data_IF_618135429324
#
_entry.id   IF_618135429324
#
_cell.length_a   1.000
_cell.length_b   1.000
_cell.length_c   1.000
_cell.angle_alpha   90.00
_cell.angle_beta   90.00
_cell.angle_gamma   90.00
#
_symmetry.space_group_name_H-M   'P 1'
#
loop_
_entity.id
_entity.type
_entity.pdbx_description
1 polymer ?
#
# COMPACT_ATOMS: atom_id res chain seq x y z
N UNK A 1 -13.59 -7.42 -17.31
CA UNK A 1 -12.37 -8.39 -17.09
C UNK A 1 -11.99 -9.32 -17.65
N UNK A 2 -11.61 -9.68 -18.71
CA UNK A 2 -10.82 -10.77 -19.31
C UNK A 2 -9.61 -11.01 -19.30
N UNK A 3 -9.50 -11.66 -18.32
CA UNK A 3 -8.36 -12.90 -18.44
C UNK A 3 -8.12 -13.80 -17.19
N UNK A 4 -8.81 -14.81 -17.31
CA UNK A 4 -8.30 -16.20 -16.87
C UNK A 4 -7.06 -16.72 -17.11
N UNK A 5 -6.39 -16.93 -16.07
CA UNK A 5 -5.12 -17.87 -16.10
C UNK A 5 -5.03 -18.46 -17.24
N UNK A 6 -4.05 -18.43 -18.03
CA UNK A 6 -4.01 -19.00 -19.21
C UNK A 6 -2.92 -20.24 -19.04
N UNK A 7 -3.72 -21.51 -19.06
CA UNK A 7 -3.64 -22.76 -18.71
C UNK A 7 -1.99 -23.40 -18.94
N UNK A 8 -1.49 -24.33 -18.26
CA UNK A 8 -0.54 -24.83 -18.55
C UNK A 8 0.08 -25.72 -19.89
N UNK A 9 0.42 -24.31 -20.33
CA UNK A 9 1.62 -24.52 -21.67
C UNK A 9 2.60 -24.41 -21.05
N UNK A 10 3.80 -25.46 -21.05
CA UNK A 10 5.54 -24.62 -20.89
C UNK A 10 5.46 -23.82 -21.81
N UNK A 11 5.99 -22.49 -20.64
CA UNK A 11 6.20 -21.21 -21.45
C UNK A 11 7.47 -21.34 -22.40
N UNK A 12 7.12 -20.70 -23.90
CA UNK A 12 8.62 -20.78 -24.20
C UNK A 12 9.20 -20.37 -23.76
N UNK A 13 10.50 -20.53 -23.80
CA UNK A 13 12.01 -20.59 -23.13
C UNK A 13 12.39 -19.23 -24.34
N UNK A 14 12.80 -18.48 -23.33
CA UNK A 14 13.43 -17.37 -24.18
C UNK A 14 15.04 -16.98 -23.32
N UNK A 15 16.00 -16.98 -24.35
CA UNK A 15 17.55 -17.23 -24.28
C UNK A 15 17.96 -15.46 -23.95
N UNK A 16 18.54 -15.78 -23.22
CA UNK A 16 18.53 -14.07 -22.20
C UNK A 16 20.52 -14.11 -22.28
N UNK A 17 21.16 -12.92 -22.02
CA UNK A 17 22.99 -12.70 -22.55
C UNK A 17 22.84 -13.02 -20.95
N UNK A 18 21.84 -12.41 -19.80
CA UNK A 18 22.39 -12.48 -18.13
C UNK A 18 21.38 -12.13 -17.69
N UNK A 19 20.97 -12.48 -16.72
CA UNK A 19 19.53 -11.83 -15.39
C UNK A 19 19.41 -10.84 -15.72
N UNK A 20 20.55 -9.64 -15.60
CA UNK A 20 19.78 -8.16 -16.29
C UNK A 20 18.96 -7.88 -17.10
N UNK A 21 19.03 -8.64 -18.51
CA UNK A 21 18.36 -8.63 -19.83
C UNK A 21 17.18 -9.40 -19.42
N UNK A 22 16.98 -10.75 -18.52
CA UNK A 22 15.74 -11.76 -17.92
C UNK A 22 15.18 -10.66 -17.32
N UNK A 23 15.21 -9.96 -16.17
CA UNK A 23 14.84 -8.57 -15.03
C UNK A 23 13.92 -7.17 -15.82
N UNK A 24 14.91 -6.96 -17.14
CA UNK A 24 14.37 -5.77 -17.90
C UNK A 24 13.09 -6.38 -18.79
N UNK A 25 13.29 -7.64 -19.26
CA UNK A 25 12.21 -8.16 -19.86
C UNK A 25 10.72 -8.46 -18.95
N UNK A 26 11.08 -8.92 -17.79
CA UNK A 26 9.97 -9.16 -16.98
C UNK A 26 9.33 -7.75 -16.28
N UNK A 27 10.47 -7.03 -16.28
CA UNK A 27 9.76 -5.47 -15.87
C UNK A 27 9.05 -5.01 -17.05
N UNK A 28 9.05 -5.36 -18.20
CA UNK A 28 8.63 -4.47 -19.11
C UNK A 28 6.95 -5.77 -19.48
N UNK A 29 7.35 -6.84 -18.97
CA UNK A 29 5.85 -7.83 -19.02
C UNK A 29 4.76 -6.84 -18.18
N UNK A 30 5.41 -7.02 -16.61
CA UNK A 30 4.44 -6.44 -15.40
C UNK A 30 3.66 -5.23 -15.50
N UNK A 31 5.04 -3.81 -16.58
CA UNK A 31 4.26 -2.79 -16.31
C UNK A 31 3.57 -2.92 -17.76
N UNK A 32 3.49 -3.54 -19.11
CA UNK A 32 2.50 -3.32 -19.89
C UNK A 32 1.30 -3.78 -19.48
N UNK A 33 1.54 -4.69 -18.38
CA UNK A 33 0.00 -5.59 -18.15
C UNK A 33 -0.58 -4.94 -17.44
N UNK A 34 -0.01 -4.14 -16.30
CA UNK A 34 -0.57 -3.21 -15.38
C UNK A 34 -0.98 -1.95 -15.79
N UNK A 35 -0.29 -1.41 -16.85
CA UNK A 35 -0.92 -0.37 -17.82
C UNK A 35 -2.45 -0.45 -18.48
N UNK A 36 -2.50 -2.12 -19.18
CA UNK A 36 -3.57 -2.40 -19.93
C UNK A 36 -4.52 -2.87 -18.95
N UNK A 37 -4.38 -3.41 -17.52
CA UNK A 37 -5.66 -3.71 -16.46
C UNK A 37 -5.88 -2.71 -15.60
N UNK A 38 -4.75 -1.86 -15.17
CA UNK A 38 -5.16 -1.32 -14.19
C UNK A 38 -5.24 0.32 -14.13
N UNK A 39 -5.19 0.93 -15.48
CA UNK A 39 -5.01 2.46 -16.23
C UNK A 39 -6.12 2.83 -15.20
N UNK A 40 -7.05 2.61 -15.26
CA UNK A 40 -8.30 3.53 -14.98
C UNK A 40 -8.14 3.03 -13.22
N UNK A 41 -7.40 2.52 -12.59
CA UNK A 41 -7.73 2.88 -11.38
C UNK A 41 -6.35 3.99 -10.54
N UNK A 42 -7.64 4.47 -9.20
CA UNK A 42 -6.79 5.41 -8.79
C UNK A 42 -5.72 5.70 -7.96
N UNK A 43 -5.28 4.16 -7.19
CA UNK A 43 -3.89 3.93 -6.36
C UNK A 43 -3.46 2.79 -7.18
N UNK A 44 -4.08 1.63 -7.37
CA UNK A 44 -3.37 0.49 -8.11
C UNK A 44 -2.97 0.23 -9.19
N UNK A 45 -2.79 1.36 -9.79
CA UNK A 45 -2.62 1.61 -11.26
C UNK A 45 -1.14 1.53 -11.62
N UNK A 46 -0.45 1.68 -13.15
CA UNK A 46 0.73 1.04 -13.21
C UNK A 46 1.60 2.30 -13.12
N UNK A 47 1.79 3.50 -11.87
CA UNK A 47 2.78 3.81 -11.10
C UNK A 47 3.35 3.46 -9.58
N UNK A 48 2.23 3.09 -9.17
CA UNK A 48 1.97 2.02 -7.94
C UNK A 48 3.39 1.27 -7.73
N UNK A 49 3.43 0.10 -8.89
CA UNK A 49 4.89 -0.59 -8.72
C UNK A 49 6.13 0.18 -8.40
N UNK A 50 6.19 1.16 -9.51
CA UNK A 50 7.46 1.74 -9.86
C UNK A 50 7.75 2.90 -8.51
N UNK A 51 6.62 3.26 -7.89
CA UNK A 51 6.75 3.91 -6.48
C UNK A 51 7.43 2.84 -5.76
N UNK A 52 6.68 1.67 -5.45
CA UNK A 52 7.08 0.20 -3.86
C UNK A 52 8.52 0.81 -4.71
N UNK A 53 8.79 0.10 -5.60
CA UNK A 53 10.16 -0.17 -6.36
C UNK A 53 11.38 0.74 -5.98
N UNK A 54 10.92 2.15 -6.35
CA UNK A 54 11.54 3.59 -6.33
C UNK A 54 12.12 3.51 -4.56
N UNK A 55 11.47 3.54 -3.45
CA UNK A 55 10.84 3.14 -2.30
C UNK A 55 11.79 1.85 -1.21
N UNK A 56 11.40 1.32 -1.82
CA UNK A 56 11.98 0.00 -1.29
C UNK A 56 13.80 -0.41 -1.77
N UNK A 57 14.03 -0.30 -2.56
CA UNK A 57 15.10 0.39 -3.24
C UNK A 57 16.24 1.43 -2.91
N UNK A 58 15.22 2.51 -2.32
CA UNK A 58 16.40 3.58 -1.48
C UNK A 58 16.68 3.06 0.09
N UNK A 59 15.56 2.50 0.71
CA UNK A 59 15.38 1.74 2.01
C UNK A 59 16.83 0.61 1.82
N UNK A 60 16.88 -0.24 0.74
CA UNK A 60 18.17 -1.31 0.79
C UNK A 60 19.46 -0.34 0.67
N UNK A 61 19.03 0.73 -0.03
CA UNK A 61 20.58 1.31 -0.46
C UNK A 61 21.07 2.18 0.85
N UNK A 62 20.28 2.72 1.80
CA UNK A 62 20.38 2.92 2.94
C UNK A 62 21.62 2.21 3.79
N UNK A 63 20.68 0.59 3.85
CA UNK A 63 21.40 -0.62 4.35
C UNK A 63 22.26 -0.87 3.61
N UNK A 64 22.24 -0.40 2.09
CA UNK A 64 23.86 -1.21 1.83
C UNK A 64 25.09 -0.52 2.25
N UNK A 65 24.91 0.69 2.05
CA UNK A 65 25.77 1.46 2.74
C UNK A 65 26.54 1.59 4.14
N UNK A 66 25.72 1.58 4.83
CA UNK A 66 25.69 0.95 6.76
C UNK A 66 26.80 -0.49 6.85
N UNK A 67 25.98 -1.57 5.53
CA UNK A 67 26.67 -3.02 5.87
C UNK A 67 26.31 -3.38 4.30
N UNK A 68 27.37 -3.67 3.25
CA UNK A 68 27.26 -4.33 2.36
C UNK A 68 26.86 -5.80 2.30
N UNK A 69 27.26 -6.27 3.51
CA UNK A 69 27.10 -7.39 3.40
C UNK A 69 25.82 -8.07 3.64
N UNK A 70 24.94 -7.10 3.87
CA UNK A 70 22.86 -7.30 3.86
C UNK A 70 22.55 -7.11 2.84
N UNK A 71 23.07 -5.89 1.87
CA UNK A 71 22.50 -6.02 0.72
C UNK A 71 24.04 -6.14 -0.90
N UNK A 72 23.42 -7.08 -1.66
CA UNK A 72 24.16 -7.46 -2.55
C UNK A 72 23.42 -6.82 -3.74
N UNK A 73 24.08 -6.94 -4.91
CA UNK A 73 23.53 -6.49 -6.30
C UNK A 73 22.75 -7.58 -6.94
N UNK A 74 22.54 -8.80 -5.76
CA UNK A 74 21.20 -9.76 -6.77
C UNK A 74 19.94 -8.98 -5.60
N UNK A 75 20.63 -8.89 -4.29
CA UNK A 75 19.67 -7.89 -3.44
C UNK A 75 18.75 -7.60 -4.07
N UNK A 76 19.68 -6.21 -4.81
CA UNK A 76 19.00 -4.94 -5.33
C UNK A 76 18.03 -5.65 -6.62
N UNK A 77 18.73 -6.52 -7.33
CA UNK A 77 17.75 -7.24 -8.33
C UNK A 77 16.71 -8.05 -8.06
N UNK A 78 16.59 -8.53 -6.57
CA UNK A 78 15.48 -9.66 -6.25
C UNK A 78 14.51 -7.99 -6.29
N UNK A 79 14.73 -7.31 -5.28
CA UNK A 79 13.81 -5.95 -4.61
C UNK A 79 13.09 -5.86 -6.29
N UNK A 80 13.90 -5.69 -7.63
CA UNK A 80 13.13 -4.83 -8.37
C UNK A 80 12.37 -5.92 -9.14
N UNK A 81 12.88 -7.17 -9.15
CA UNK A 81 11.36 -7.74 -9.81
C UNK A 81 10.15 -7.84 -8.74
N UNK A 82 10.35 -8.34 -7.70
CA UNK A 82 9.26 -8.17 -6.60
C UNK A 82 8.37 -7.53 -6.78
N UNK A 83 8.63 -5.97 -6.28
CA UNK A 83 8.41 -4.43 -6.16
C UNK A 83 7.45 -4.45 -7.67
N UNK A 84 8.13 -5.07 -8.26
CA UNK A 84 7.20 -4.38 -10.01
C UNK A 84 6.23 -5.40 -10.47
N UNK A 85 5.90 -6.96 -9.39
CA UNK A 85 4.80 -7.70 -9.67
C UNK A 85 3.91 -8.05 -8.53
N UNK A 86 4.15 -7.43 -7.29
CA UNK A 86 3.74 -7.75 -6.84
C UNK A 86 1.83 -7.55 -6.29
N UNK A 87 1.79 -6.19 -7.11
CA UNK A 87 0.23 -5.72 -7.55
C UNK A 87 0.28 -6.12 -8.87
N UNK A 88 0.94 -7.04 -9.73
CA UNK A 88 0.59 -8.21 -11.07
C UNK A 88 -0.71 -8.31 -11.19
N UNK A 89 -1.83 -8.86 -10.39
CA UNK A 89 -2.89 -9.43 -10.19
C UNK A 89 -3.70 -9.01 -9.42
N UNK A 90 -4.84 -8.11 -9.58
CA UNK A 90 -5.60 -7.25 -9.14
C UNK A 90 -7.06 -7.99 -9.56
N UNK A 91 -7.85 -9.31 -8.22
CA UNK A 91 -8.84 -9.62 -8.45
C UNK A 91 -9.77 -8.75 -7.81
N UNK A 92 -11.13 -8.23 -7.87
CA UNK A 92 -11.81 -7.46 -7.16
C UNK A 92 -13.16 -7.89 -7.55
N UNK A 93 -14.29 -7.95 -6.61
CA UNK A 93 -15.35 -7.35 -6.50
C UNK A 93 -15.76 -6.03 -6.38
N UNK A 94 -16.86 -5.30 -7.32
CA UNK A 94 -16.77 -4.27 -7.59
C UNK A 94 -18.22 -4.22 -7.18
N UNK A 95 -18.64 -3.07 -6.17
CA UNK A 95 -19.71 -2.82 -5.23
C UNK A 95 -19.75 -1.01 -5.09
N UNK A 96 -20.80 -0.74 -4.08
CA UNK A 96 -20.43 0.58 -3.62
C UNK A 96 -19.28 0.54 -2.98
N UNK A 97 -18.43 -0.22 -2.02
CA UNK A 97 -17.02 -0.29 -1.84
C UNK A 97 -16.83 -1.72 -2.79
N UNK A 98 -15.25 -1.53 -3.38
CA UNK A 98 -14.63 -2.63 -3.93
C UNK A 98 -14.41 -3.82 -3.02
N UNK A 99 -14.24 -4.92 -2.78
CA UNK A 99 -13.99 -5.71 -2.23
C UNK A 99 -12.51 -6.37 -2.61
N UNK A 100 -11.51 -6.19 -2.41
CA UNK A 100 -10.29 -6.51 -3.20
C UNK A 100 -10.02 -8.71 -2.88
N UNK A 101 -9.37 -9.19 -3.59
CA UNK A 101 -9.37 -10.66 -3.26
C UNK A 101 -8.14 -11.13 -2.95
N UNK A 102 -7.80 -10.38 -1.81
CA UNK A 102 -6.72 -10.59 -1.16
C UNK A 102 -6.17 -12.02 -0.61
N UNK A 103 -5.22 -12.31 -0.31
CA UNK A 103 -4.20 -13.31 0.28
C UNK A 103 -3.54 -13.97 -0.30
N UNK A 104 -1.91 -14.39 0.41
CA UNK A 104 -0.72 -15.19 -0.33
C UNK A 104 -1.27 -16.59 0.34
N UNK A 105 -1.57 -16.70 1.05
CA UNK A 105 -2.17 -18.54 1.83
C UNK A 105 -3.66 -18.42 1.88
N UNK A 106 -4.27 -19.45 2.17
CA UNK A 106 -5.35 -19.97 2.09
C UNK A 106 -5.89 -19.17 3.51
N UNK A 107 -5.66 -19.01 4.53
CA UNK A 107 -5.85 -18.34 5.83
C UNK A 107 -5.68 -17.25 6.17
N UNK A 108 -5.31 -16.34 4.85
CA UNK A 108 -5.02 -15.00 4.59
C UNK A 108 -6.96 -14.66 4.09
N UNK A 109 -7.52 -15.29 3.77
CA UNK A 109 -9.25 -14.77 3.25
C UNK A 109 -10.03 -15.51 4.14
N UNK A 110 -10.85 -14.23 4.56
CA UNK A 110 -12.14 -14.45 5.52
C UNK A 110 -13.13 -15.25 4.98
N UNK A 111 -13.71 -16.14 5.71
CA UNK A 111 -14.81 -16.82 4.78
C UNK A 111 -16.12 -16.10 3.82
N UNK A 112 -16.53 -15.12 4.77
CA UNK A 112 -16.86 -14.08 3.64
C UNK A 112 -16.41 -13.96 2.42
N UNK A 113 -15.28 -13.08 2.53
CA UNK A 113 -14.98 -13.10 0.87
C UNK A 113 -14.34 -14.26 0.46
N UNK A 114 -13.61 -15.26 0.83
CA UNK A 114 -14.07 -16.49 -0.02
C UNK A 114 -15.18 -17.50 -0.61
N UNK A 115 -16.14 -16.65 -0.51
CA UNK A 115 -17.09 -16.94 -0.71
C UNK A 115 -17.46 -16.57 -1.85
N UNK A 116 -17.47 -14.97 -1.95
CA UNK A 116 -17.22 -13.80 -2.80
C UNK A 116 -16.56 -14.47 -4.06
N UNK A 117 -15.44 -14.60 -3.74
CA UNK A 117 -13.91 -15.24 -4.61
C UNK A 117 -14.43 -16.48 -5.55
N UNK A 118 -15.28 -17.71 -5.13
CA UNK A 118 -15.92 -18.59 -5.60
C UNK A 118 -16.70 -18.41 -6.59
N UNK A 119 -17.87 -17.32 -6.42
CA UNK A 119 -18.81 -16.52 -7.05
C UNK A 119 -17.97 -15.84 -8.59
N UNK A 120 -17.09 -15.50 -8.31
CA UNK A 120 -16.28 -14.55 -9.31
C UNK A 120 -15.20 -15.43 -10.02
N UNK A 121 -15.28 -16.92 -10.08
CA UNK A 121 -14.33 -17.94 -10.44
C UNK A 121 -12.78 -17.67 -10.14
N UNK A 122 -12.59 -17.28 -8.95
CA UNK A 122 -11.28 -16.86 -8.36
C UNK A 122 -11.10 -18.04 -7.13
N UNK A 123 -9.75 -18.82 -7.31
CA UNK A 123 -9.74 -19.47 -5.98
C UNK A 123 -8.41 -19.40 -5.35
N UNK A 124 -7.62 -18.52 -5.55
CA UNK A 124 -6.26 -17.66 -5.14
C UNK A 124 -6.27 -16.75 -4.52
N UNK A 125 -6.03 -15.58 -3.47
CA UNK A 125 -5.64 -14.01 -3.78
C UNK A 125 -4.71 -13.09 -4.35
N UNK A 126 -4.85 -12.24 -4.49
CA UNK A 126 -4.37 -11.65 -5.16
C UNK A 126 -2.86 -11.37 -5.53
N UNK A 127 -2.14 -11.98 -4.12
CA UNK A 127 -0.64 -12.08 -3.33
C UNK A 127 -0.10 -12.88 -4.09
N UNK A 128 -0.84 -14.16 -3.97
CA UNK A 128 -0.71 -15.78 -4.39
C UNK A 128 -0.61 -15.52 -5.90
N UNK A 129 -1.53 -15.05 -6.62
CA UNK A 129 -1.30 -14.89 -8.01
C UNK A 129 0.22 -13.99 -8.56
N UNK A 130 -0.30 -13.54 -8.26
CA UNK A 130 0.84 -12.60 -8.49
C UNK A 130 2.21 -13.30 -8.47
N UNK A 131 2.15 -13.76 -7.15
CA UNK A 131 3.99 -14.45 -6.84
C UNK A 131 3.90 -15.90 -8.12
N UNK A 132 2.78 -16.15 -8.31
CA UNK A 132 2.73 -17.38 -9.53
C UNK A 132 3.24 -16.87 -10.96
N UNK A 133 2.75 -15.63 -11.35
CA UNK A 133 2.88 -14.89 -12.51
C UNK A 133 4.27 -14.66 -12.53
N UNK A 134 4.98 -14.31 -11.07
CA UNK A 134 6.69 -14.23 -11.34
C UNK A 134 7.27 -14.99 -11.61
N UNK A 135 6.68 -16.64 -10.71
CA UNK A 135 7.42 -17.75 -10.81
C UNK A 135 7.75 -18.31 -12.38
N UNK A 136 6.27 -18.10 -12.66
CA UNK A 136 6.10 -18.29 -14.66
C UNK A 136 7.35 -17.55 -14.85
N UNK A 137 7.33 -16.78 -15.06
CA UNK A 137 8.29 -15.49 -15.59
C UNK A 137 9.42 -15.90 -15.28
N UNK A 138 9.91 -16.57 -14.26
CA UNK A 138 10.95 -16.79 -13.66
C UNK A 138 11.62 -17.74 -15.20
N UNK A 139 10.70 -18.81 -14.82
CA UNK A 139 10.56 -20.25 -15.42
C UNK A 139 11.44 -20.05 -17.16
N UNK A 140 10.72 -19.02 -18.06
CA UNK A 140 11.20 -18.37 -18.90
C UNK A 140 12.54 -18.53 -19.85
N UNK A 141 13.46 -17.59 -18.64
CA UNK A 141 14.22 -17.26 -19.03
C UNK A 141 15.48 -18.12 -18.35
N UNK A 142 16.13 -18.59 -19.74
CA UNK A 142 17.41 -19.41 -19.64
C UNK A 142 18.80 -18.41 -20.17
N UNK A 143 19.97 -18.54 -19.88
CA UNK A 143 21.26 -18.32 -20.45
C UNK A 143 21.57 -19.15 -21.86
N UNK A 144 22.27 -18.43 -22.64
CA UNK A 144 22.88 -19.17 -23.54
C UNK A 144 23.76 -20.41 -23.46
N UNK A 145 23.70 -21.00 -22.34
CA UNK A 145 24.27 -22.18 -21.36
C UNK A 145 23.20 -23.19 -21.15
N UNK A 146 22.21 -22.55 -21.40
CA UNK A 146 20.57 -23.22 -21.42
C UNK A 146 20.62 -23.25 -19.69
N UNK A 147 20.99 -23.03 -18.83
CA UNK A 147 20.85 -22.82 -17.29
C UNK A 147 20.29 -21.45 -16.97
N UNK A 148 18.96 -21.99 -15.88
CA UNK A 148 17.92 -20.90 -15.84
C UNK A 148 18.64 -19.48 -14.71
N UNK A 149 18.18 -18.53 -15.45
CA UNK A 149 18.56 -17.40 -15.20
C UNK A 149 18.47 -16.73 -14.16
N UNK A 150 17.45 -17.60 -13.18
CA UNK A 150 17.57 -17.10 -11.75
C UNK A 150 17.71 -18.66 -11.25
N UNK A 151 18.63 -18.77 -9.61
CA UNK A 151 18.44 -19.76 -8.99
C UNK A 151 17.26 -19.99 -7.75
N UNK A 152 16.81 -21.10 -7.94
CA UNK A 152 16.17 -21.23 -7.19
C UNK A 152 16.02 -20.56 -5.87
N UNK A 153 17.21 -20.34 -4.75
CA UNK A 153 16.79 -19.27 -3.57
C UNK A 153 16.29 -17.87 -3.97
N UNK A 154 17.29 -17.64 -5.23
CA UNK A 154 16.16 -15.99 -5.41
C UNK A 154 14.83 -16.12 -5.74
N UNK A 155 14.67 -17.45 -6.23
CA UNK A 155 12.68 -17.13 -6.80
C UNK A 155 12.00 -17.49 -5.19
N UNK A 156 12.01 -18.16 -4.87
CA UNK A 156 11.67 -18.15 -3.43
C UNK A 156 12.06 -17.11 -2.40
N UNK A 157 13.18 -16.23 -2.27
CA UNK A 157 13.17 -14.96 -1.55
C UNK A 157 12.51 -13.83 -2.32
N UNK A 158 12.28 -14.12 -3.35
CA UNK A 158 11.32 -12.84 -4.70
C UNK A 158 9.69 -12.99 -4.46
N UNK A 159 9.57 -14.39 -4.32
CA UNK A 159 7.79 -14.53 -4.09
C UNK A 159 7.41 -14.80 -2.89
N UNK A 160 8.70 -14.81 -1.60
CA UNK A 160 8.30 -14.59 -0.21
C UNK A 160 8.37 -13.11 0.35
N UNK A 161 9.00 -12.47 -0.70
CA UNK A 161 8.79 -11.18 -0.56
C UNK A 161 7.89 -10.18 -1.18
N UNK A 162 6.54 -11.22 -1.75
CA UNK A 162 4.97 -10.57 -2.45
C UNK A 162 4.82 -11.04 -1.33
N UNK A 163 4.52 -12.50 -0.98
CA UNK A 163 4.29 -12.74 0.39
C UNK A 163 3.53 -11.73 1.41
N UNK A 164 5.33 -10.70 2.05
CA UNK A 164 5.15 -9.96 2.76
C UNK A 164 4.47 -8.31 2.73
N UNK A 165 3.77 -8.52 1.11
CA UNK A 165 3.03 -7.07 1.17
C UNK A 165 1.66 -7.42 1.53
N UNK A 166 1.33 -8.66 1.94
CA UNK A 166 0.09 -9.19 1.58
C UNK A 166 -0.52 -8.50 3.29
N UNK A 167 -1.31 -7.43 3.15
CA UNK A 167 -2.06 -6.62 4.28
C UNK A 167 -2.91 -6.87 5.43
N UNK A 168 -3.04 -6.85 6.79
CA UNK A 168 -3.97 -7.23 7.53
C UNK A 168 -4.64 -6.08 8.15
N UNK A 169 -5.97 -6.04 8.21
CA UNK A 169 -6.26 -4.75 8.96
C UNK A 169 -7.22 -5.01 10.36
N UNK A 170 -6.53 -4.00 10.93
CA UNK A 170 -7.68 -3.67 12.01
C UNK A 170 -7.89 -2.25 12.26
N UNK A 171 -9.41 -2.00 11.79
CA UNK A 171 -9.91 -0.65 11.86
C UNK A 171 -9.94 0.29 13.38
N UNK A 172 -9.99 -0.79 14.58
CA UNK A 172 -10.18 0.05 15.95
C UNK A 172 -8.65 -0.15 17.03
N UNK A 173 -7.56 -0.35 16.24
CA UNK A 173 -6.50 -0.92 16.63
C UNK A 173 -6.33 0.19 17.78
N UNK A 174 -5.93 0.34 18.69
CA UNK A 174 -5.38 1.00 20.00
C UNK A 174 -3.74 1.22 20.22
N UNK A 175 -2.99 2.31 19.98
CA UNK A 175 -1.49 2.22 20.33
C UNK A 175 -1.36 2.12 21.60
N UNK A 176 -0.58 1.30 22.12
CA UNK A 176 -0.44 1.16 23.54
C UNK A 176 0.39 1.95 24.64
N UNK A 177 0.44 2.25 25.65
CA UNK A 177 1.10 3.54 26.45
C UNK A 177 2.50 3.58 25.78
N UNK A 178 3.07 2.20 25.90
CA UNK A 178 4.26 2.02 25.85
C UNK A 178 5.27 2.14 24.51
N UNK A 179 3.97 2.17 23.54
CA UNK A 179 4.81 2.54 22.14
C UNK A 179 4.12 3.78 21.95
N UNK A 180 2.77 4.63 22.50
CA UNK A 180 2.71 5.83 22.61
C UNK A 180 4.30 7.03 22.83
N UNK A 181 4.28 6.49 24.25
CA UNK A 181 5.56 6.95 24.95
C UNK A 181 6.90 6.81 23.80
N UNK A 182 7.48 5.69 23.59
CA UNK A 182 8.62 5.27 22.68
C UNK A 182 8.46 6.09 21.74
N UNK A 183 7.87 6.47 21.02
CA UNK A 183 7.91 6.83 19.20
C UNK A 183 7.18 7.95 19.45
N UNK A 184 6.64 8.94 20.52
CA UNK A 184 5.86 10.20 20.57
C UNK A 184 6.24 11.26 21.69
N UNK A 185 6.91 10.54 22.83
CA UNK A 185 7.25 11.48 23.47
C UNK A 185 8.28 12.72 23.18
N UNK A 186 8.48 12.91 22.12
CA UNK A 186 9.29 13.81 21.87
C UNK A 186 8.67 15.33 21.79
N UNK A 187 9.72 16.69 22.40
CA UNK A 187 8.99 18.01 22.34
C UNK A 187 8.58 18.22 20.57
N UNK A 188 8.95 17.84 20.19
CA UNK A 188 8.28 17.79 18.61
C UNK A 188 7.08 17.42 18.71
N UNK A 189 6.90 16.51 18.99
CA UNK A 189 4.98 16.06 19.02
C UNK A 189 4.55 16.26 20.23
N UNK A 190 3.92 17.49 20.27
CA UNK A 190 3.26 17.32 21.66
C UNK A 190 2.13 16.03 22.00
N UNK A 191 2.30 15.45 23.02
CA UNK A 191 1.58 14.10 23.38
C UNK A 191 0.39 14.36 23.44
N UNK A 192 0.09 15.26 24.69
CA UNK A 192 -1.39 15.60 24.45
C UNK A 192 -2.11 16.04 23.47
N UNK A 193 -1.57 16.50 22.32
CA UNK A 193 -2.28 17.00 20.81
C UNK A 193 -2.20 15.83 20.00
N UNK A 194 -2.01 14.38 20.51
CA UNK A 194 -2.03 13.41 19.74
C UNK A 194 -3.30 12.30 20.46
N UNK A 195 -3.19 12.24 21.64
CA UNK A 195 -3.94 11.31 22.54
C UNK A 195 -5.42 10.94 21.84
N UNK A 196 -5.73 12.23 20.97
CA UNK A 196 -7.47 11.58 20.59
C UNK A 196 -6.90 11.20 19.03
N UNK A 197 -6.19 10.70 18.62
CA UNK A 197 -5.74 9.69 17.96
C UNK A 197 -5.14 8.14 17.93
N UNK A 198 -5.06 8.09 19.51
CA UNK A 198 -4.47 6.31 19.52
C UNK A 198 -5.60 5.05 18.60
N UNK A 199 -6.75 5.40 18.92
CA UNK A 199 -7.39 4.55 17.91
C UNK A 199 -8.18 5.02 16.66
N UNK A 200 -7.92 3.67 15.69
CA UNK A 200 -7.84 4.01 14.03
C UNK A 200 -7.43 2.85 13.98
N UNK A 201 -7.06 3.25 12.33
CA UNK A 201 -6.53 2.23 11.13
C UNK A 201 -5.35 1.29 11.50
N UNK A 202 -4.62 0.11 11.66
CA UNK A 202 -3.33 -0.22 12.03
C UNK A 202 -3.49 -1.52 10.72
N UNK A 203 -2.54 -1.26 9.99
CA UNK A 203 -2.45 -2.00 8.74
C UNK A 203 -1.13 -2.76 9.06
N UNK A 204 -0.80 -3.66 9.12
CA UNK A 204 0.16 -4.85 9.46
C UNK A 204 0.58 -5.86 8.37
N UNK A 205 1.72 -6.00 8.14
CA UNK A 205 2.30 -7.16 7.16
C UNK A 205 2.31 -8.56 8.09
N UNK A 206 1.38 -9.68 8.12
CA UNK A 206 1.99 -10.68 8.96
C UNK A 206 2.61 -11.47 8.47
N UNK A 207 3.16 -11.79 6.91
CA UNK A 207 4.06 -12.26 6.24
C UNK A 207 5.51 -11.97 6.44
N UNK A 208 5.09 -10.61 6.96
CA UNK A 208 6.99 -10.27 7.25
C UNK A 208 7.36 -10.00 8.65
N UNK A 209 8.26 -11.27 8.68
CA UNK A 209 8.57 -12.03 9.94
C UNK A 209 10.26 -11.55 10.24
N UNK A 210 10.11 -11.71 11.67
CA UNK A 210 11.78 -11.87 12.26
C UNK A 210 12.88 -12.45 11.20
N UNK A 211 12.69 -13.28 10.40
CA UNK A 211 13.27 -14.57 9.89
C UNK A 211 13.20 -13.94 8.11
N UNK A 212 12.57 -13.05 7.62
CA UNK A 212 12.37 -12.79 6.51
C UNK A 212 13.60 -11.82 5.71
N UNK A 213 13.92 -12.15 4.36
CA UNK A 213 15.25 -11.72 4.07
C UNK A 213 15.16 -10.11 4.00
N UNK A 214 15.86 -9.28 3.69
CA UNK A 214 15.94 -7.92 3.33
C UNK A 214 15.25 -7.60 2.49
N UNK A 215 15.17 -8.40 0.85
CA UNK A 215 14.08 -8.21 0.01
C UNK A 215 13.11 -7.65 0.71
N UNK A 216 12.30 -9.19 1.55
CA UNK A 216 10.97 -8.71 1.67
C UNK A 216 10.70 -7.45 2.59
N UNK A 217 11.68 -7.14 3.50
CA UNK A 217 11.66 -6.16 4.05
C UNK A 217 11.91 -4.88 3.72
N UNK A 218 12.62 -4.62 2.50
CA UNK A 218 12.34 -3.68 1.70
C UNK A 218 10.97 -3.44 0.56
N UNK A 219 10.84 -4.55 0.12
CA UNK A 219 9.54 -4.41 -0.65
C UNK A 219 8.08 -4.43 0.27
N UNK A 220 8.06 -5.08 1.25
CA UNK A 220 7.13 -4.54 2.04
C UNK A 220 7.00 -3.33 2.92
N UNK A 221 8.30 -2.74 2.90
CA UNK A 221 8.19 -1.21 3.26
C UNK A 221 7.94 -0.33 2.18
N UNK A 222 8.21 -0.56 1.10
CA UNK A 222 8.18 0.25 -0.37
C UNK A 222 6.54 0.03 -0.38
N UNK A 223 6.11 -0.53 -0.05
CA UNK A 223 4.66 -0.69 -0.16
C UNK A 223 3.78 -0.21 0.35
N UNK A 224 3.76 -0.62 2.25
CA UNK A 224 2.69 -0.11 2.71
C UNK A 224 3.27 1.15 3.19
N UNK A 225 4.51 1.27 3.06
CA UNK A 225 5.16 2.75 4.09
C UNK A 225 6.00 3.58 3.50
N UNK A 226 6.02 3.52 1.99
CA UNK A 226 6.82 4.17 1.29
C UNK A 226 6.06 5.42 1.09
N UNK A 227 4.80 5.92 0.42
CA UNK A 227 4.44 6.96 0.84
C UNK A 227 4.20 7.82 2.41
N UNK A 228 4.26 7.26 3.38
CA UNK A 228 4.18 7.61 4.85
C UNK A 228 5.80 8.45 5.33
N UNK A 229 6.65 7.45 4.66
CA UNK A 229 8.30 7.51 4.31
C UNK A 229 8.36 8.72 3.73
N UNK A 230 7.93 9.55 2.64
CA UNK A 230 7.69 10.77 2.14
C UNK A 230 8.47 12.15 2.78
N UNK A 231 9.29 12.65 2.10
CA UNK A 231 9.58 14.28 2.65
C UNK A 231 8.47 15.09 1.96
N UNK A 232 7.75 14.94 1.64
CA UNK A 232 6.36 15.88 0.70
C UNK A 232 5.29 15.03 0.78
N UNK A 233 4.59 15.76 1.94
CA UNK A 233 3.25 15.48 2.74
C UNK A 233 2.44 15.03 1.60
N UNK A 234 2.10 16.08 0.78
CA UNK A 234 1.48 15.77 -0.62
C UNK A 234 1.37 14.58 -1.09
N UNK A 235 2.76 13.97 -1.65
CA UNK A 235 2.50 12.65 -1.71
C UNK A 235 2.09 11.40 -1.23
N UNK A 236 2.01 11.73 0.05
CA UNK A 236 1.22 11.01 1.09
C UNK A 236 0.02 11.01 1.11
N UNK A 237 -0.58 12.73 1.36
CA UNK A 237 -2.01 12.92 0.94
C UNK A 237 -2.98 12.49 -0.53
N UNK A 238 -2.46 12.30 -0.99
CA UNK A 238 -2.69 12.29 -2.77
C UNK A 238 -3.11 10.55 -3.18
N UNK A 239 -2.14 9.74 -2.33
CA UNK A 239 -1.96 8.55 -2.12
C UNK A 239 -3.06 7.89 -1.34
N UNK A 240 -3.23 8.69 0.23
CA UNK A 240 -4.36 7.91 0.55
C UNK A 240 -5.47 8.90 -0.12
N UNK A 241 -5.80 9.49 -1.01
CA UNK A 241 -7.16 10.20 -1.18
C UNK A 241 -7.32 9.10 -2.66
N UNK A 242 -5.88 8.67 -3.36
CA UNK A 242 -6.38 7.92 -4.59
C UNK A 242 -7.16 6.63 -4.34
N UNK A 243 -6.54 5.78 -2.78
CA UNK A 243 -7.02 4.81 -2.17
C UNK A 243 -8.11 4.76 -1.44
N UNK A 244 -8.31 5.78 -1.28
CA UNK A 244 -9.82 6.18 -0.81
C UNK A 244 -11.42 6.42 -2.06
N UNK A 245 -11.25 7.02 -2.82
CA UNK A 245 -11.47 6.75 -4.32
C UNK A 245 -11.45 5.43 -5.05
N UNK A 246 -10.28 5.05 -5.19
CA UNK A 246 -10.41 3.52 -5.56
C UNK A 246 -11.42 2.79 -5.37
N UNK A 247 -11.06 2.76 -3.61
CA UNK A 247 -12.01 1.68 -2.59
C UNK A 247 -13.66 2.12 -2.83
N UNK A 248 -13.97 3.37 -3.27
CA UNK A 248 -15.73 3.77 -3.21
C UNK A 248 -15.66 4.12 -5.36
N UNK A 249 -15.27 3.45 -5.62
CA UNK A 249 -15.94 2.95 -7.22
C UNK A 249 -17.21 3.19 -7.78
N UNK A 250 -18.13 2.81 -6.82
CA UNK A 250 -19.90 3.21 -7.07
C UNK A 250 -19.64 4.22 -6.54
N UNK A 251 -18.71 5.76 -5.94
CA UNK A 251 -19.75 6.88 -5.53
C UNK A 251 -19.01 7.29 -6.93
N UNK A 252 -17.51 7.05 -7.35
CA UNK A 252 -17.21 7.65 -8.98
C UNK A 252 -18.10 7.76 -9.73
N UNK A 253 -18.93 6.70 -10.23
CA UNK A 253 -20.01 5.99 -11.01
C UNK A 253 -21.47 7.21 -10.33
N UNK A 254 -21.62 7.76 -9.28
CA UNK A 254 -22.73 8.05 -8.73
C UNK A 254 -22.31 9.99 -9.20
N UNK A 255 -20.79 10.23 -8.80
CA UNK A 255 -20.52 11.54 -9.38
C UNK A 255 -20.33 11.90 -10.51
N UNK A 256 -20.36 10.20 -11.83
CA UNK A 256 -20.21 11.07 -13.15
C UNK A 256 -21.43 11.16 -13.67
N UNK A 257 -22.77 10.73 -12.81
CA UNK A 257 -24.26 10.70 -13.39
C UNK A 257 -24.83 12.37 -12.68
N UNK A 258 -23.78 13.21 -12.19
CA UNK A 258 -24.06 14.24 -11.54
C UNK A 258 -24.69 14.12 -10.16
N UNK A 259 -23.68 14.73 -9.21
CA UNK A 259 -24.00 15.18 -7.35
C UNK A 259 -25.31 15.33 -6.99
N UNK A 260 -26.33 15.56 -8.17
CA UNK A 260 -27.24 15.87 -7.73
C UNK A 260 -28.50 14.64 -7.45
N UNK A 261 -27.82 13.66 -8.34
CA UNK A 261 -28.54 12.42 -8.67
C UNK A 261 -28.09 11.31 -6.91
N UNK A 262 -27.06 11.96 -6.19
CA UNK A 262 -26.95 11.17 -4.92
C UNK A 262 -28.31 11.41 -3.72
N UNK A 263 -28.49 10.92 -3.34
CA UNK A 263 -29.55 11.42 -2.17
C UNK A 263 -28.97 11.92 -0.92
N UNK A 264 -29.58 12.84 -0.43
CA UNK A 264 -29.60 13.54 0.61
C UNK A 264 -28.82 12.49 1.61
N UNK A 265 -29.58 11.65 2.15
CA UNK A 265 -28.87 10.22 3.05
C UNK A 265 -27.81 10.08 2.87
N UNK A 266 -27.28 9.74 1.34
CA UNK A 266 -26.05 8.81 0.82
C UNK A 266 -24.65 10.09 0.63
N UNK A 267 -25.61 11.38 0.67
CA UNK A 267 -24.37 12.47 0.59
C UNK A 267 -23.70 12.42 2.50
N UNK A 268 -24.91 12.32 3.22
CA UNK A 268 -24.35 12.39 4.79
C UNK A 268 -23.54 11.36 4.93
N UNK A 269 -23.88 10.29 4.53
CA UNK A 269 -23.19 9.20 4.74
C UNK A 269 -21.68 9.08 4.56
N UNK A 270 -21.51 9.00 2.85
CA UNK A 270 -20.05 9.59 2.11
C UNK A 270 -19.75 10.26 2.96
N UNK A 271 -19.81 11.43 3.27
CA UNK A 271 -19.25 13.09 4.17
C UNK A 271 -18.72 12.34 5.22
N UNK A 272 -19.20 11.98 5.79
CA UNK A 272 -18.92 10.73 7.51
C UNK A 272 -17.78 10.23 6.93
N UNK A 273 -17.83 9.49 5.98
CA UNK A 273 -16.86 8.63 5.73
C UNK A 273 -15.54 9.10 4.93
N UNK A 274 -15.49 9.71 4.73
CA UNK A 274 -14.47 11.18 3.97
C UNK A 274 -13.81 11.67 5.33
N UNK A 275 -14.45 12.09 5.75
CA UNK A 275 -14.40 12.57 7.55
C UNK A 275 -13.18 11.89 8.13
N UNK A 276 -14.25 10.47 8.57
CA UNK A 276 -13.25 9.44 9.17
C UNK A 276 -12.04 8.94 8.24
N UNK A 277 -11.75 9.02 6.93
CA UNK A 277 -11.14 8.59 6.20
C UNK A 277 -9.85 9.48 6.44
N UNK A 278 -10.21 10.52 6.23
CA UNK A 278 -9.16 12.12 6.62
C UNK A 278 -8.36 11.46 7.85
N UNK A 279 -8.84 11.37 8.92
CA UNK A 279 -8.91 10.63 10.26
C UNK A 279 -7.69 9.82 10.66
N UNK A 280 -8.22 8.79 9.65
CA UNK A 280 -7.28 7.50 9.49
C UNK A 280 -6.23 7.52 8.96
N UNK A 281 -6.01 8.46 8.27
CA UNK A 281 -4.74 8.82 7.93
C UNK A 281 -3.67 9.44 8.81
N UNK A 282 -4.05 10.50 10.07
CA UNK A 282 -3.51 10.30 10.82
C UNK A 282 -3.03 9.11 11.58
N UNK A 283 -3.96 8.16 11.82
CA UNK A 283 -3.56 6.98 12.97
C UNK A 283 -2.74 5.47 12.16
N UNK A 284 -3.08 5.97 11.01
CA UNK A 284 -2.59 5.35 9.58
C UNK A 284 -1.09 5.45 9.97
N UNK A 285 -0.53 6.85 9.79
CA UNK A 285 0.80 7.10 9.82
C UNK A 285 1.70 6.91 11.14
N UNK A 286 0.66 6.91 12.04
CA UNK A 286 1.19 6.51 13.49
C UNK A 286 1.54 4.88 13.66
N UNK A 287 0.83 4.45 13.33
CA UNK A 287 1.11 2.82 13.27
C UNK A 287 1.89 2.54 12.30
N UNK A 288 1.89 3.24 11.30
CA UNK A 288 3.16 2.62 9.90
C UNK A 288 4.80 3.45 10.41
N UNK A 289 4.78 4.27 11.75
CA UNK A 289 5.64 4.60 12.06
C UNK A 289 6.52 3.02 13.63
N UNK A 290 5.25 2.97 14.11
CA UNK A 290 5.41 1.73 14.84
C UNK A 290 5.90 0.53 14.45
N UNK A 291 5.43 0.24 13.35
CA UNK A 291 5.23 -0.90 12.78
C UNK A 291 6.75 -0.98 11.75
N UNK A 292 6.75 0.29 11.17
CA UNK A 292 8.65 0.37 10.59
C UNK A 292 10.00 0.09 11.64
N UNK A 293 9.53 0.67 12.64
CA UNK A 293 10.25 0.22 14.02
C UNK A 293 10.68 -1.23 14.65
N UNK A 294 9.51 -1.61 14.51
CA UNK A 294 9.55 -3.14 14.94
C UNK A 294 9.83 -4.07 13.99
N UNK A 295 9.51 -4.04 12.64
CA UNK A 295 9.67 -4.78 11.59
C UNK A 295 11.73 -4.32 11.48
N UNK A 296 12.35 -3.74 12.32
CA UNK A 296 13.95 -3.01 11.91
C UNK A 296 14.47 -4.27 13.19
N UNK A 297 13.57 -3.50 14.35
CA UNK A 297 14.51 -3.99 15.12
C UNK A 297 14.17 -5.74 15.61
N UNK A 298 13.27 -6.12 14.79
CA UNK A 298 12.88 -8.01 15.15
C UNK A 298 13.42 -8.20 13.91
N UNK A 299 13.89 -7.94 13.44
CA UNK A 299 14.84 -8.14 11.76
C UNK A 299 15.96 -9.05 12.20
N UNK A 300 16.11 -10.51 12.20
CA UNK A 300 17.32 -10.94 12.73
C UNK A 300 18.36 -10.68 12.07
N UNK A 301 18.42 -10.43 10.46
CA UNK A 301 19.76 -10.21 9.87
C UNK A 301 20.05 -9.06 9.87
N UNK A 302 19.05 -7.78 10.28
CA UNK A 302 20.07 -6.68 11.03
C UNK A 302 20.33 -6.38 12.37
N UNK A 303 19.70 -7.43 13.68
CA UNK A 303 20.24 -7.35 14.71
C UNK A 303 20.78 -7.91 14.69
N UNK A 304 21.36 -9.13 13.82
CA UNK A 304 22.68 -10.00 13.98
C UNK A 304 23.87 -9.19 13.44
N UNK A 305 23.43 -8.09 12.29
CA UNK A 305 24.35 -7.24 12.18
C UNK A 305 25.61 -6.52 12.92
N UNK A 306 27.17 -6.69 12.91
CA UNK A 306 27.76 -5.70 13.50
C UNK A 306 27.49 -4.32 13.33
N UNK A 307 27.02 -3.94 12.67
CA UNK A 307 26.29 -2.52 12.31
C UNK A 307 25.26 -2.34 12.34
N UNK A 308 24.89 -2.65 13.20
CA UNK A 308 22.56 -2.88 13.75
C UNK A 308 22.88 -1.48 14.11
N UNK A 309 23.54 -0.71 15.16
CA UNK A 309 23.58 0.93 15.74
C UNK A 309 23.63 2.01 14.54
N UNK A 310 24.74 1.49 13.39
CA UNK A 310 24.37 2.46 12.43
C UNK A 310 23.71 2.49 11.62
N UNK A 311 22.73 1.23 11.07
CA UNK A 311 21.54 1.13 10.28
C UNK A 311 20.90 1.35 10.82
N UNK A 312 20.27 1.58 11.90
CA UNK A 312 19.80 2.29 12.51
C UNK A 312 19.53 3.21 13.27
N UNK A 313 20.34 4.15 13.07
CA UNK A 313 20.38 5.50 12.94
C UNK A 313 20.75 6.10 11.74
N UNK A 314 20.98 5.72 10.86
CA UNK A 314 20.98 6.06 9.33
C UNK A 314 19.54 5.69 9.11
N UNK A 315 19.00 5.12 8.82
CA UNK A 315 17.47 5.23 8.95
C UNK A 315 16.25 5.57 9.74
N UNK A 316 16.93 6.04 11.21
CA UNK A 316 15.90 6.99 11.93
C UNK A 316 16.67 8.57 10.97
N UNK A 317 18.14 9.06 11.14
CA UNK A 317 18.07 10.47 10.60
C UNK A 317 17.59 10.63 9.09
N UNK A 318 17.08 9.82 8.19
CA UNK A 318 16.47 9.68 6.87
C UNK A 318 15.09 9.26 6.90
N UNK A 319 14.24 8.71 7.69
CA UNK A 319 13.39 8.56 7.36
C UNK A 319 12.53 9.26 9.11
N UNK A 320 12.86 9.48 10.32
CA UNK A 320 11.69 9.65 11.24
C UNK A 320 11.27 11.00 11.59
N UNK A 321 11.96 11.88 10.70
CA UNK A 321 11.25 13.24 11.03
C UNK A 321 10.02 13.20 9.36
N UNK A 322 10.29 12.79 8.88
CA UNK A 322 9.10 12.42 7.82
C UNK A 322 7.81 11.70 7.95
N UNK A 323 8.54 10.58 9.41
CA UNK A 323 7.20 10.07 9.51
C UNK A 323 6.67 11.36 10.84
N UNK A 324 6.96 11.56 11.39
CA UNK A 324 6.62 13.40 12.24
C UNK A 324 5.66 14.08 11.45
N UNK A 325 6.61 14.57 10.51
CA UNK A 325 6.18 15.74 10.27
C UNK A 325 4.64 15.58 8.61
N UNK A 326 4.52 13.87 8.14
CA UNK A 326 3.50 13.23 7.92
C UNK A 326 2.15 13.40 8.35
N UNK A 327 2.58 12.96 10.02
CA UNK A 327 1.50 12.73 10.91
C UNK A 327 0.85 14.36 11.34
N UNK A 328 1.65 15.12 11.93
CA UNK A 328 1.56 16.26 12.16
C UNK A 328 0.49 17.25 11.04
N UNK A 329 0.96 16.85 9.44
CA UNK A 329 0.24 17.89 8.66
C UNK A 329 -1.45 16.97 8.10
N UNK A 330 -0.92 15.44 8.30
CA UNK A 330 -2.52 14.70 8.38
C UNK A 330 -3.30 15.06 9.99
N UNK A 331 -2.64 15.61 10.35
CA UNK A 331 -3.35 15.82 12.14
C UNK A 331 -4.10 17.31 11.32
N UNK A 332 -2.98 18.37 11.06
CA UNK A 332 -3.85 19.86 10.64
C UNK A 332 -4.55 19.66 10.04
N UNK A 333 -4.74 18.93 8.77
CA UNK A 333 -5.54 18.52 7.45
C UNK A 333 -6.87 18.23 8.46
N UNK A 334 -6.90 17.06 9.25
CA UNK A 334 -8.08 16.84 9.80
C UNK A 334 -8.88 17.49 10.72
N UNK A 335 -8.16 18.48 11.46
CA UNK A 335 -8.47 19.25 12.26
C UNK A 335 -9.13 20.49 11.82
N UNK A 336 -8.51 21.14 10.38
CA UNK A 336 -9.34 22.21 9.60
C UNK A 336 -10.45 21.47 9.54
N UNK A 337 -10.94 20.62 8.73
CA UNK A 337 -12.05 19.68 8.42
C UNK A 337 -12.86 19.46 9.54
N UNK A 338 -12.47 19.37 10.38
CA UNK A 338 -13.34 18.93 11.73
C UNK A 338 -13.82 20.25 12.27
N UNK A 339 -13.35 21.33 12.36
CA UNK A 339 -13.51 22.85 12.86
C UNK A 339 -14.82 23.54 11.73
N UNK A 340 -14.28 22.86 10.54
CA UNK A 340 -15.43 23.48 9.16
C UNK A 340 -16.52 22.94 9.36
N UNK A 341 -16.29 21.32 9.73
CA UNK A 341 -17.87 20.67 9.34
C UNK A 341 -18.38 20.10 10.32
N UNK A 342 -17.99 19.91 11.76
CA UNK A 342 -18.17 19.97 13.27
C UNK A 342 -17.45 19.35 13.75
N UNK A 343 -17.09 19.73 15.23
CA UNK A 343 -16.07 19.80 16.13
C UNK A 343 -16.51 18.39 17.13
N UNK A 344 -17.58 18.45 17.69
CA UNK A 344 -18.78 17.34 18.02
C UNK A 344 -19.64 16.46 16.81
N UNK A 345 -20.07 15.07 17.43
CA UNK A 345 -20.25 14.34 16.27
C UNK A 345 -22.19 14.81 16.40
N UNK A 346 -22.10 15.74 17.50
CA UNK A 346 -23.82 16.11 17.34
C UNK A 346 -24.04 17.83 16.13
N UNK A 347 -22.83 18.22 16.70
CA UNK A 347 -22.52 19.63 15.19
C UNK A 347 -22.49 18.81 14.27
N UNK A 348 -21.56 17.66 13.63
CA UNK A 348 -21.21 16.95 12.36
C UNK A 348 -22.38 16.53 11.90
N UNK A 349 -23.51 16.12 12.56
CA UNK A 349 -24.36 15.39 12.60
C UNK A 349 -25.50 16.65 11.33
N UNK A 350 -25.63 17.57 12.63
CA UNK A 350 -26.34 18.94 11.88
C UNK A 350 -26.11 19.45 11.05
N UNK A 351 -24.58 19.50 10.57
CA UNK A 351 -23.83 19.97 9.71
C UNK A 351 -24.53 19.45 8.49
N UNK A 352 -24.60 17.77 8.72
CA UNK A 352 -24.42 17.29 7.61
C UNK A 352 -25.83 17.07 6.97
N UNK A 353 -26.77 17.65 7.89
CA UNK A 353 -28.40 17.36 7.94
C UNK A 353 -29.01 18.33 6.74
N UNK A 354 -27.68 19.84 7.17
CA UNK A 354 -28.15 20.95 6.54
C UNK A 354 -27.30 21.03 5.32
N UNK A 355 -26.78 20.10 4.13
CA UNK A 355 -25.66 20.03 3.51
C UNK A 355 -26.30 20.01 1.97
N UNK A 356 -25.42 21.52 1.82
CA UNK A 356 -26.11 21.71 0.00
C UNK A 356 -25.26 20.63 -0.62
N UNK A 357 -25.72 20.65 -2.31
CA UNK A 357 -24.45 20.25 -3.26
C UNK A 357 -23.33 20.74 -3.13
N UNK A 358 -23.38 21.99 -2.79
CA UNK A 358 -21.76 23.03 -2.97
C UNK A 358 -20.99 22.65 -1.70
N UNK A 359 -21.51 22.45 -0.78
CA UNK A 359 -21.08 21.81 0.61
C UNK A 359 -20.57 20.45 0.29
N UNK A 360 -21.27 19.44 -0.08
CA UNK A 360 -20.60 18.13 -0.74
C UNK A 360 -19.72 18.01 -1.71
N UNK A 361 -19.75 19.25 -2.85
CA UNK A 361 -18.65 19.19 -3.56
C UNK A 361 -17.56 19.76 -3.06
N UNK A 362 -17.05 20.23 -1.88
CA UNK A 362 -16.22 20.92 -1.76
C UNK A 362 -15.13 19.77 -0.65
N UNK A 363 -15.66 18.74 -0.54
CA UNK A 363 -15.08 17.77 0.22
C UNK A 363 -15.24 16.04 -0.77
N UNK A 364 -15.78 16.28 -1.93
CA UNK A 364 -15.08 15.51 -3.08
C UNK A 364 -13.89 16.02 -3.74
N UNK A 365 -13.81 17.25 -3.47
CA UNK A 365 -12.85 18.34 -4.16
C UNK A 365 -11.50 17.96 -2.95
N UNK A 366 -11.84 18.23 -1.85
CA UNK A 366 -10.52 17.90 -1.05
C UNK A 366 -10.21 16.32 -0.60
N UNK A 367 -11.07 15.04 -1.55
CA UNK A 367 -10.32 14.44 -1.95
C UNK A 367 -10.11 13.62 -3.24
N UNK A 368 -10.06 14.59 -3.97
CA UNK A 368 -9.75 14.61 -5.28
C UNK A 368 -10.62 13.71 -6.23
N UNK A 369 -11.86 13.67 -6.50
CA UNK A 369 -12.47 13.46 -7.22
C UNK A 369 -13.45 14.67 -7.86
N UNK A 370 -13.70 14.13 -9.11
CA UNK A 370 -13.57 15.22 -10.71
C UNK A 370 -14.65 15.95 -10.27
N UNK A 371 -14.90 17.27 -10.34
CA UNK A 371 -15.92 18.13 -10.69
C UNK A 371 -16.68 17.66 -12.19
N UNK A 372 -17.81 17.33 -12.47
CA UNK A 372 -18.62 17.26 -13.20
C UNK A 372 -19.84 18.34 -13.28
N UNK A 373 -19.65 19.01 -14.72
CA UNK A 373 -20.48 19.91 -15.25
C UNK A 373 -21.77 18.92 -14.92
N UNK A 374 -23.45 20.12 -14.10
CA UNK A 374 -24.85 19.76 -13.85
C UNK A 374 -25.13 19.44 -15.09
N UNK A 375 -24.94 18.37 -16.33
CA UNK A 375 -26.06 18.38 -17.19
C UNK A 375 -27.33 18.59 -17.14
N UNK A 376 -27.61 19.84 -17.03
CA UNK A 376 -29.44 20.93 -16.89
C UNK A 376 -30.13 19.99 -18.06
N UNK A 377 -30.85 18.71 -17.27
CA UNK A 377 -32.20 17.97 -17.87
C UNK A 377 -33.21 18.91 -18.06
#
# INVERSE_FOLDING_TARGET
MKESYLGEKQPDRVIVKNRGEATARILATFRNAQKENYSELDFHNEKHPEMVRRKALEFAKILMREDPTLVTKDTLANIVNSAASHDSVLNVARGEMITRFRGFFDTDTPGNVRALMTQHGVTKGNEWLSAEWLEHEFDRYVGADGNQGFDPKSKTEMIDAIAATFPDFDFAATIPNQDFEQYFSSPQTQEAALEKYRTGIKVSQPHLKAESSITALAVATGDLRGEVLSDNYEDYRQSGNGEFRELNEGLHSAIERGVGTITHDQRIKVAANMLKWVKAQVTFAMWQKILFWESINKNNLIAGSSKAVEIKRALKDHYDSNFDTNILKAKERYERLEKKYGESSEQRADYFTQMTNAGFQELLDELGFPSYPTKNH
#
